data_IF_753342510200
#
_entry.id   IF_753342510200
#
_cell.length_a   1.000
_cell.length_b   1.000
_cell.length_c   1.000
_cell.angle_alpha   90.00
_cell.angle_beta   90.00
_cell.angle_gamma   90.00
#
_symmetry.space_group_name_H-M   'P 1'
#
loop_
_entity.id
_entity.type
_entity.pdbx_description
1 polymer ?
#
# COMPACT_ATOMS: atom_id res chain seq x y z
N UNK A 1 -2.62 11.30 19.31
CA UNK A 1 -1.39 9.86 18.69
C UNK A 1 -0.43 10.19 17.41
N UNK A 2 0.98 10.17 18.25
CA UNK A 2 1.90 10.17 17.00
C UNK A 2 1.82 9.73 16.38
N UNK A 3 1.86 10.35 14.99
CA UNK A 3 1.63 9.80 13.82
C UNK A 3 2.83 8.59 13.00
N UNK A 4 2.40 7.64 12.94
CA UNK A 4 3.29 6.81 12.32
C UNK A 4 3.36 6.46 10.73
N UNK A 5 4.63 5.82 10.06
CA UNK A 5 5.39 5.94 9.17
C UNK A 5 5.84 4.42 8.46
N UNK A 6 5.72 4.12 7.47
CA UNK A 6 7.37 3.13 6.99
C UNK A 6 7.87 3.85 5.85
N UNK A 7 9.20 4.10 6.58
CA UNK A 7 10.00 4.66 5.70
C UNK A 7 10.26 3.85 4.20
N UNK A 8 10.29 4.79 3.16
CA UNK A 8 10.41 4.24 1.91
C UNK A 8 11.97 3.60 1.82
N UNK A 9 12.31 2.39 1.30
CA UNK A 9 13.21 1.71 0.77
C UNK A 9 13.70 1.85 -0.66
N UNK A 10 12.99 2.57 -1.61
CA UNK A 10 12.93 2.41 -3.10
C UNK A 10 12.54 4.23 -3.09
N UNK A 11 13.38 4.60 -3.42
CA UNK A 11 13.88 6.31 -3.82
C UNK A 11 13.26 6.49 -5.41
N UNK A 12 13.19 8.07 -5.20
CA UNK A 12 12.64 8.62 -6.92
C UNK A 12 13.30 8.08 -7.91
N UNK A 13 14.74 7.87 -8.09
CA UNK A 13 15.44 7.06 -9.10
C UNK A 13 14.72 5.90 -9.21
N UNK A 14 15.01 4.93 -7.72
CA UNK A 14 14.16 3.43 -8.67
C UNK A 14 13.17 3.73 -8.72
N UNK A 15 11.87 4.11 -8.63
CA UNK A 15 10.67 4.25 -9.35
C UNK A 15 10.81 5.34 -10.78
N UNK A 16 11.88 5.64 -11.02
CA UNK A 16 12.18 6.11 -12.60
C UNK A 16 12.43 4.90 -13.18
N UNK A 17 13.54 4.29 -12.69
CA UNK A 17 13.79 3.66 -13.33
C UNK A 17 13.08 2.34 -13.45
N UNK A 18 12.24 2.29 -12.58
CA UNK A 18 11.34 0.88 -12.45
C UNK A 18 10.20 1.36 -13.76
N UNK A 19 9.52 2.45 -13.51
CA UNK A 19 8.35 2.95 -14.90
C UNK A 19 9.12 2.83 -16.17
N UNK A 20 10.04 3.41 -16.04
CA UNK A 20 11.00 3.64 -17.81
C UNK A 20 11.24 2.64 -18.27
N UNK A 21 11.87 1.69 -17.78
CA UNK A 21 12.06 -0.20 -18.36
C UNK A 21 11.50 -0.27 -19.40
N UNK A 22 12.08 -0.55 -20.04
CA UNK A 22 11.61 -1.36 -21.70
C UNK A 22 11.00 -3.00 -20.92
N UNK A 23 9.63 -3.19 -21.55
CA UNK A 23 9.06 -4.41 -21.38
C UNK A 23 8.83 -5.14 -22.51
N UNK A 24 10.13 -5.59 -22.00
CA UNK A 24 10.88 -6.86 -23.80
C UNK A 24 9.80 -7.61 -23.66
N UNK A 25 8.25 -7.94 -23.51
CA UNK A 25 7.71 -8.86 -23.77
C UNK A 25 6.48 -7.82 -24.96
N UNK A 26 6.49 -6.69 -25.18
CA UNK A 26 5.64 -5.85 -25.20
C UNK A 26 6.46 -5.82 -27.40
N UNK A 27 6.48 -6.99 -27.84
CA UNK A 27 6.75 -6.93 -29.28
C UNK A 27 8.02 -6.45 -29.11
N UNK A 28 9.07 -6.95 -28.75
CA UNK A 28 10.73 -6.93 -29.25
C UNK A 28 11.27 -5.46 -28.92
N UNK A 29 10.60 -4.68 -27.90
CA UNK A 29 11.02 -3.59 -27.66
C UNK A 29 10.16 -2.12 -28.50
N UNK A 30 9.51 -2.65 -29.88
CA UNK A 30 9.16 -1.34 -30.85
C UNK A 30 8.21 -0.65 -30.47
N UNK A 31 7.61 -0.86 -28.85
CA UNK A 31 6.20 -0.20 -28.47
C UNK A 31 6.92 0.36 -27.45
N UNK A 32 7.38 1.56 -27.97
CA UNK A 32 8.05 2.59 -27.00
C UNK A 32 8.96 2.41 -25.37
N UNK A 33 9.55 3.02 -24.68
CA UNK A 33 9.74 3.37 -23.30
C UNK A 33 8.68 4.13 -22.83
N UNK A 34 8.25 4.12 -21.70
CA UNK A 34 7.83 5.41 -20.93
C UNK A 34 8.93 6.42 -20.96
N UNK A 35 7.82 7.47 -20.92
CA UNK A 35 8.99 8.66 -20.88
C UNK A 35 9.64 8.87 -19.93
N UNK A 36 10.69 9.33 -19.57
CA UNK A 36 11.07 9.45 -17.86
C UNK A 36 10.10 11.01 -17.55
N UNK A 37 9.26 11.17 -16.43
CA UNK A 37 9.13 11.99 -15.45
C UNK A 37 9.98 13.31 -15.66
N UNK A 38 9.27 14.38 -15.73
CA UNK A 38 10.16 15.72 -15.87
C UNK A 38 10.46 16.27 -14.56
N UNK A 39 11.73 16.67 -14.24
CA UNK A 39 12.66 17.07 -13.36
C UNK A 39 11.98 17.71 -11.87
N UNK A 40 10.96 18.79 -12.64
CA UNK A 40 10.44 19.23 -11.75
C UNK A 40 8.85 20.21 -12.67
N UNK A 41 7.73 19.47 -11.74
CA UNK A 41 6.54 19.96 -12.19
C UNK A 41 6.61 20.77 -11.83
N UNK A 42 6.11 22.33 -12.75
CA UNK A 42 5.85 23.60 -12.42
C UNK A 42 4.57 23.35 -11.33
N UNK A 43 4.12 24.11 -9.93
CA UNK A 43 2.99 24.03 -9.57
C UNK A 43 1.80 24.85 -10.04
N UNK A 44 0.79 23.67 -10.30
CA UNK A 44 -0.66 23.80 -11.04
C UNK A 44 -0.67 23.73 -12.64
N UNK A 45 0.82 23.06 -12.74
CA UNK A 45 0.74 22.26 -14.34
C UNK A 45 0.04 21.29 -14.38
N UNK A 46 -0.69 20.75 -14.87
CA UNK A 46 -0.68 18.99 -15.20
C UNK A 46 0.17 18.48 -16.05
N UNK A 47 1.49 18.76 -16.03
CA UNK A 47 2.10 18.09 -17.30
C UNK A 47 2.72 16.91 -16.83
N UNK A 48 2.33 15.79 -17.86
CA UNK A 48 2.63 14.33 -17.80
C UNK A 48 3.90 13.95 -19.19
N UNK A 49 4.40 12.71 -18.23
CA UNK A 49 4.18 12.23 -17.40
C UNK A 49 4.80 12.75 -15.91
N UNK A 50 4.15 12.32 -14.81
CA UNK A 50 4.29 12.94 -13.71
C UNK A 50 4.44 11.84 -12.90
N UNK A 51 5.72 12.09 -11.59
CA UNK A 51 6.06 10.98 -10.63
C UNK A 51 6.00 11.46 -8.78
N UNK A 52 4.78 11.09 -8.13
CA UNK A 52 5.16 12.05 -6.87
C UNK A 52 4.80 10.42 -6.02
N UNK A 53 5.16 10.57 -5.16
CA UNK A 53 5.16 9.80 -3.92
C UNK A 53 4.01 10.30 -2.61
N UNK A 54 3.18 9.64 -2.86
CA UNK A 54 1.59 9.62 -1.87
C UNK A 54 2.29 8.54 -0.99
N UNK A 55 1.59 9.15 0.33
CA UNK A 55 1.16 8.54 1.40
C UNK A 55 0.08 8.33 2.21
N UNK A 56 -0.58 7.08 1.97
CA UNK A 56 -1.47 6.42 2.34
C UNK A 56 -1.76 5.50 3.92
N UNK A 57 -3.24 5.88 4.54
CA UNK A 57 -3.26 5.43 5.76
C UNK A 57 -3.60 3.66 6.21
N UNK A 58 -2.97 3.56 6.38
CA UNK A 58 -3.37 1.99 6.80
C UNK A 58 -3.51 1.55 8.56
N UNK A 59 -4.43 0.69 8.91
CA UNK A 59 -4.37 0.26 10.04
C UNK A 59 -3.66 -0.89 9.97
N UNK A 60 -3.14 -1.19 11.47
CA UNK A 60 -1.97 -2.27 11.17
C UNK A 60 -2.93 -2.49 12.90
N UNK A 61 -3.68 -3.77 12.70
CA UNK A 61 -4.16 -4.46 14.12
C UNK A 61 -3.00 -5.73 14.22
N UNK A 62 -3.21 -6.41 15.51
CA UNK A 62 -2.31 -7.09 16.22
C UNK A 62 -3.14 -7.51 16.83
N UNK A 63 -2.98 -9.38 16.24
CA UNK A 63 -3.48 -10.16 16.97
C UNK A 63 -2.57 -11.15 17.99
N UNK A 64 -3.25 -11.75 19.30
CA UNK A 64 -2.79 -12.42 19.97
C UNK A 64 -3.27 -13.91 19.23
N UNK A 65 -2.92 -14.93 19.18
CA UNK A 65 -3.05 -16.11 18.53
C UNK A 65 -2.64 -17.44 19.19
N UNK A 66 -3.34 -18.42 19.92
CA UNK A 66 -2.96 -19.71 20.20
C UNK A 66 -2.85 -20.52 18.73
N UNK A 67 -1.82 -21.59 18.80
CA UNK A 67 -1.93 -22.96 18.17
C UNK A 67 -1.20 -24.06 19.25
N UNK A 68 -2.21 -25.04 19.74
CA UNK A 68 -1.19 -26.21 20.12
C UNK A 68 -0.73 -25.61 21.91
N UNK A 69 -1.26 -24.77 22.29
CA UNK A 69 -0.99 -23.78 23.40
C UNK A 69 -0.09 -22.99 23.27
N UNK A 70 0.98 -23.25 22.36
CA UNK A 70 1.82 -21.95 21.96
C UNK A 70 1.28 -20.78 21.79
N UNK A 71 1.91 -19.59 22.11
CA UNK A 71 1.00 -18.25 21.87
C UNK A 71 1.75 -17.55 21.01
N UNK A 72 1.19 -16.31 20.04
CA UNK A 72 1.80 -15.96 18.40
C UNK A 72 1.46 -14.79 18.36
N UNK A 73 1.96 -14.04 17.28
CA UNK A 73 1.67 -12.49 17.41
C UNK A 73 1.00 -13.25 15.49
N UNK A 74 0.11 -12.20 15.18
CA UNK A 74 -0.40 -12.17 14.36
C UNK A 74 -0.89 -10.55 13.89
N UNK A 75 0.10 -9.80 12.91
CA UNK A 75 -0.11 -8.48 12.18
C UNK A 75 -1.35 -8.59 10.89
N UNK A 76 -2.43 -7.88 11.08
CA UNK A 76 -3.07 -7.71 9.47
C UNK A 76 -3.74 -6.05 9.70
N UNK A 77 -2.61 -5.77 8.01
CA UNK A 77 -2.83 -4.03 7.81
C UNK A 77 -4.12 -4.60 6.77
N UNK A 78 -4.83 -3.17 7.36
CA UNK A 78 -6.19 -2.61 6.24
C UNK A 78 -5.87 -1.46 5.91
N UNK A 79 -5.83 -1.13 4.87
CA UNK A 79 -6.09 -0.15 3.52
C UNK A 79 -7.68 0.87 4.67
N UNK A 80 -6.86 1.80 5.13
CA UNK A 80 -7.56 2.31 5.63
C UNK A 80 -9.01 3.71 4.64
N UNK A 81 -8.53 2.85 2.87
CA UNK A 81 -9.46 3.67 2.18
C UNK A 81 -10.69 2.80 2.21
N UNK A 82 -9.89 1.53 1.39
CA UNK A 82 -11.44 0.46 0.62
C UNK A 82 -11.03 -0.82 1.95
N UNK A 83 -10.72 -0.87 2.93
CA UNK A 83 -10.83 -1.46 3.67
C UNK A 83 -10.72 -3.24 3.55
N UNK A 84 -9.26 -2.90 2.02
CA UNK A 84 -8.66 -4.19 1.81
C UNK A 84 -7.41 -4.72 2.67
N UNK A 85 -7.41 -6.24 3.18
CA UNK A 85 -6.45 -6.64 4.15
C UNK A 85 -5.30 -7.68 3.56
N UNK A 86 -4.22 -7.87 4.26
CA UNK A 86 -3.00 -8.13 4.19
C UNK A 86 -2.39 -8.50 5.63
N UNK A 87 -1.44 -9.60 5.59
CA UNK A 87 -0.78 -10.07 6.72
C UNK A 87 0.58 -9.50 6.37
N UNK A 88 1.12 -8.45 7.64
CA UNK A 88 1.86 -7.75 7.57
C UNK A 88 2.92 -8.47 8.80
N UNK A 89 4.17 -8.29 8.10
CA UNK A 89 5.50 -8.30 9.10
C UNK A 89 6.34 -6.90 9.41
N UNK A 90 5.58 -5.83 8.93
CA UNK A 90 6.08 -4.56 8.76
C UNK A 90 6.47 -3.93 10.36
N UNK A 91 5.88 -3.94 10.94
CA UNK A 91 5.74 -3.26 12.55
C UNK A 91 6.75 -2.91 12.88
N UNK A 92 7.77 -3.60 12.67
CA UNK A 92 9.26 -2.80 13.47
C UNK A 92 10.25 -2.19 12.31
N UNK A 93 9.52 -2.23 11.35
CA UNK A 93 9.92 -0.87 10.16
C UNK A 93 9.11 0.33 10.10
N UNK A 94 8.03 0.74 11.51
CA UNK A 94 7.41 1.79 11.44
C UNK A 94 8.22 2.61 12.48
N UNK A 95 8.35 3.76 12.06
CA UNK A 95 8.86 5.04 12.57
C UNK A 95 7.81 5.81 13.54
N UNK A 96 8.06 6.50 13.99
CA UNK A 96 7.29 7.43 15.45
C UNK A 96 7.30 8.76 14.38
N UNK A 97 7.34 9.39 13.64
CA UNK A 97 7.46 10.55 12.60
C UNK A 97 6.52 10.49 11.89
N UNK A 98 6.29 11.77 11.68
CA UNK A 98 4.63 12.25 10.51
C UNK A 98 5.66 11.97 9.03
N UNK A 99 4.46 11.30 8.37
CA UNK A 99 4.80 10.86 6.66
C UNK A 99 5.91 12.58 6.04
N UNK A 100 6.79 12.46 5.32
CA UNK A 100 7.61 13.09 4.86
C UNK A 100 7.06 13.59 3.06
N UNK A 101 5.40 14.23 3.53
CA UNK A 101 5.18 14.62 2.32
C UNK A 101 3.51 14.48 2.26
N UNK A 102 2.77 14.75 1.17
CA UNK A 102 1.59 14.37 1.10
C UNK A 102 0.74 13.19 1.87
N UNK A 103 0.07 12.82 2.67
CA UNK A 103 -0.60 12.08 3.01
C UNK A 103 -2.19 12.26 2.90
N UNK A 104 -2.68 11.06 3.02
CA UNK A 104 -4.27 11.41 3.67
C UNK A 104 -4.93 10.97 4.95
N UNK A 105 -5.92 11.44 5.12
CA UNK A 105 -6.46 10.98 6.51
C UNK A 105 -7.62 9.42 6.04
N UNK A 106 -7.41 8.76 6.81
CA UNK A 106 -8.37 7.45 7.40
C UNK A 106 -9.48 7.89 7.08
N UNK A 107 -11.01 7.05 6.13
CA UNK A 107 -11.62 6.77 5.71
C UNK A 107 -12.65 6.15 6.38
N UNK A 108 -11.65 5.00 7.01
CA UNK A 108 -12.22 3.91 8.03
C UNK A 108 -11.67 4.17 9.24
N UNK A 109 -12.66 4.11 10.04
CA UNK A 109 -12.23 4.50 11.28
C UNK A 109 -11.83 3.48 11.77
N UNK A 110 -11.18 3.02 13.14
CA UNK A 110 -10.32 2.35 13.84
C UNK A 110 -11.16 1.36 13.94
N UNK A 111 -11.98 1.51 14.62
CA UNK A 111 -13.34 0.11 15.33
C UNK A 111 -13.79 -0.69 14.04
N UNK A 112 -13.86 0.02 12.90
CA UNK A 112 -14.21 -0.82 11.66
C UNK A 112 -12.69 -1.72 10.99
N UNK A 113 -11.96 -0.95 11.21
CA UNK A 113 -10.40 -1.66 10.44
C UNK A 113 -10.38 -2.81 11.31
N UNK A 114 -10.65 -3.09 13.24
CA UNK A 114 -10.60 -4.10 13.73
C UNK A 114 -11.65 -4.93 13.12
N UNK A 115 -12.55 -4.76 13.27
CA UNK A 115 -13.29 -5.92 12.41
C UNK A 115 -13.17 -6.60 11.03
N UNK A 116 -12.63 -5.64 10.30
CA UNK A 116 -12.30 -6.17 8.77
C UNK A 116 -10.87 -7.09 9.34
N UNK A 117 -9.98 -6.52 9.94
CA UNK A 117 -8.82 -7.05 10.10
C UNK A 117 -9.44 -8.86 11.12
N UNK A 118 -10.39 -8.71 12.23
CA UNK A 118 -10.64 -10.04 12.94
C UNK A 118 -11.76 -10.95 11.77
N UNK A 119 -12.62 -10.31 10.82
CA UNK A 119 -13.29 -10.91 9.63
C UNK A 119 -12.27 -11.69 9.00
N UNK A 120 -11.32 -11.01 8.40
CA UNK A 120 -9.96 -11.46 7.30
C UNK A 120 -9.20 -12.42 7.87
N UNK A 121 -8.35 -11.96 8.96
CA UNK A 121 -7.49 -13.06 9.37
C UNK A 121 -8.61 -14.79 9.74
N UNK A 122 -9.59 -14.11 10.21
CA UNK A 122 -10.34 -16.11 10.50
C UNK A 122 -10.60 -16.13 9.29
N UNK A 123 -10.97 -15.87 8.11
CA UNK A 123 -11.13 -15.93 6.48
C UNK A 123 -9.62 -16.95 5.90
N UNK A 124 -8.55 -15.68 6.36
CA UNK A 124 -7.31 -16.77 6.09
C UNK A 124 -7.12 -17.83 6.41
N UNK A 125 -7.71 -18.14 8.25
CA UNK A 125 -7.06 -19.08 8.97
C UNK A 125 -8.15 -20.72 8.25
N UNK A 126 -9.20 -20.27 8.25
CA UNK A 126 -10.60 -21.26 7.81
C UNK A 126 -9.95 -21.93 6.17
N UNK A 127 -9.75 -20.50 5.33
CA UNK A 127 -9.32 -21.09 4.06
C UNK A 127 -7.99 -22.48 4.19
N UNK A 128 -7.22 -22.46 4.89
CA UNK A 128 -5.38 -22.85 4.99
C UNK A 128 -6.12 -24.30 5.47
N UNK A 129 -6.03 -24.83 3.87
CA UNK A 129 -6.22 -26.57 3.80
C UNK A 129 -5.38 -27.52 4.67
N UNK A 130 -5.53 -28.28 4.80
CA UNK A 130 -4.37 -29.91 5.50
C UNK A 130 -3.92 -29.20 6.96
N UNK A 131 -4.23 -28.21 7.82
CA UNK A 131 -3.82 -27.62 8.94
C UNK A 131 -4.38 -28.84 10.48
N UNK A 132 -4.44 -29.54 10.29
CA UNK A 132 -5.15 -30.55 11.73
C UNK A 132 -5.99 -29.18 12.69
N UNK A 133 -4.78 -28.95 13.36
CA UNK A 133 -4.69 -27.21 14.34
C UNK A 133 -5.37 -26.19 13.47
N UNK A 134 -6.46 -25.74 13.76
CA UNK A 134 -6.37 -23.89 13.46
C UNK A 134 -6.25 -22.84 14.68
N UNK A 135 -4.84 -22.06 14.50
CA UNK A 135 -5.11 -21.21 15.16
C UNK A 135 -6.34 -20.20 16.09
N UNK A 136 -6.29 -20.55 17.11
CA UNK A 136 -7.78 -19.44 18.01
C UNK A 136 -6.99 -17.98 18.03
N UNK A 137 -7.84 -17.10 18.23
CA UNK A 137 -7.28 -15.63 17.58
C UNK A 137 -7.99 -15.42 19.36
N UNK A 138 -7.12 -15.08 20.04
CA UNK A 138 -7.75 -14.79 21.53
C UNK A 138 -7.98 -12.95 21.50
N UNK A 139 -7.26 -12.53 21.19
CA UNK A 139 -7.67 -10.84 21.82
C UNK A 139 -6.82 -10.02 20.56
N UNK A 140 -7.14 -8.52 20.43
CA UNK A 140 -6.61 -7.50 19.44
C UNK A 140 -5.31 -6.81 20.96
N UNK A 141 -4.38 -7.24 20.78
CA UNK A 141 -3.35 -6.17 21.25
C UNK A 141 -2.87 -4.91 21.66
N UNK A 142 -3.29 -4.47 20.09
CA UNK A 142 -2.94 -3.07 19.49
C UNK A 142 -3.66 -2.70 18.19
N UNK A 143 -3.59 -1.37 18.08
CA UNK A 143 -4.19 -1.05 16.75
C UNK A 143 -3.81 0.01 16.53
N UNK A 144 -2.98 0.12 15.55
CA UNK A 144 -1.88 1.40 15.17
C UNK A 144 -2.28 2.18 13.81
N UNK A 145 -2.75 3.20 13.74
CA UNK A 145 -2.46 3.87 12.60
C UNK A 145 -1.35 4.12 12.05
N UNK A 146 -0.81 3.71 10.49
CA UNK A 146 0.33 4.74 9.87
C UNK A 146 0.16 4.58 8.47
N UNK A 147 1.40 5.18 7.69
CA UNK A 147 1.19 5.71 6.25
C UNK A 147 2.00 5.42 5.59
N UNK A 148 1.66 4.46 4.72
CA UNK A 148 2.50 3.34 3.35
C UNK A 148 3.34 4.38 2.23
N UNK A 149 4.37 4.30 2.19
CA UNK A 149 4.49 5.04 0.41
C UNK A 149 4.30 4.47 -0.93
N UNK A 150 3.68 5.27 -1.11
CA UNK A 150 3.88 4.63 -2.90
C UNK A 150 3.97 5.68 -3.73
N UNK A 151 4.87 5.21 -4.77
CA UNK A 151 5.22 6.11 -6.14
C UNK A 151 3.82 5.78 -7.02
N UNK A 152 3.60 7.08 -7.30
CA UNK A 152 2.71 7.01 -8.23
C UNK A 152 3.07 7.93 -9.52
N UNK A 153 3.09 7.09 -10.66
CA UNK A 153 3.08 7.49 -11.95
C UNK A 153 1.98 7.85 -12.47
N UNK A 154 1.58 9.12 -13.26
CA UNK A 154 0.93 9.28 -14.20
C UNK A 154 1.63 9.81 -15.54
N UNK A 155 0.81 9.54 -16.30
CA UNK A 155 1.15 9.36 -18.04
C UNK A 155 -0.66 9.22 -18.78
N UNK A 156 0.00 9.67 -20.12
CA UNK A 156 -1.54 9.88 -21.05
C UNK A 156 -1.85 8.59 -21.28
N UNK A 157 -2.41 8.15 -21.42
CA UNK A 157 -3.47 6.98 -21.71
C UNK A 157 -3.99 7.01 -23.23
N UNK A 158 -4.49 6.16 -23.86
CA UNK A 158 -5.51 6.23 -24.74
C UNK A 158 -6.52 6.97 -24.68
N UNK A 159 -6.95 7.60 -25.59
CA UNK A 159 -8.39 8.75 -25.55
C UNK A 159 -8.40 10.03 -24.62
N UNK A 160 -6.89 10.27 -23.98
CA UNK A 160 -6.31 11.70 -23.76
C UNK A 160 -6.81 11.33 -22.53
N UNK A 161 -6.74 10.31 -21.52
CA UNK A 161 -7.22 9.82 -20.39
C UNK A 161 -6.12 9.44 -19.39
N UNK A 162 -5.48 10.04 -18.49
CA UNK A 162 -4.58 10.04 -17.13
C UNK A 162 -4.61 8.74 -16.70
N UNK A 163 -3.98 8.57 -16.94
CA UNK A 163 -3.18 6.63 -16.56
C UNK A 163 -2.70 6.87 -15.56
N UNK A 164 -2.39 6.11 -14.30
CA UNK A 164 -1.48 5.75 -13.25
C UNK A 164 -0.94 4.21 -12.88
N UNK A 165 -0.05 4.61 -12.35
CA UNK A 165 0.82 3.22 -12.46
C UNK A 165 1.63 3.14 -10.97
N UNK A 166 1.02 2.12 -10.22
CA UNK A 166 1.78 2.47 -8.83
C UNK A 166 3.12 1.18 -8.22
N UNK A 167 3.80 1.81 -7.36
CA UNK A 167 5.00 1.18 -6.95
C UNK A 167 4.75 1.14 -5.31
N UNK A 168 5.03 0.03 -4.68
CA UNK A 168 5.06 0.18 -3.59
C UNK A 168 6.26 0.40 -3.35
N UNK A 169 6.77 1.73 -2.22
CA UNK A 169 8.05 2.40 -2.01
C UNK A 169 8.42 1.76 -1.01
N UNK A 170 8.39 0.43 -0.22
CA UNK A 170 8.94 -0.16 0.67
C UNK A 170 9.18 -1.41 0.18
N UNK A 171 8.59 -2.38 -0.72
CA UNK A 171 9.09 -3.65 -1.37
C UNK A 171 9.43 -3.42 -2.74
N UNK A 172 9.51 -2.16 -3.60
CA UNK A 172 9.51 -1.59 -5.09
C UNK A 172 8.77 -2.72 -5.99
N UNK A 173 8.04 -3.12 -5.40
CA UNK A 173 6.87 -3.95 -6.21
C UNK A 173 5.63 -2.96 -6.89
N UNK A 174 5.45 -3.70 -7.94
CA UNK A 174 3.85 -3.52 -8.62
C UNK A 174 2.93 -3.51 -7.70
N UNK A 175 1.88 -2.20 -7.31
CA UNK A 175 0.69 -2.66 -6.85
C UNK A 175 -0.55 -3.28 -7.34
N UNK A 176 -1.36 -3.90 -6.91
CA UNK A 176 -2.41 -4.88 -7.16
C UNK A 176 -3.56 -3.75 -7.22
N UNK A 177 -4.83 -4.36 -8.10
CA UNK A 177 -5.66 -3.44 -8.83
C UNK A 177 -5.80 -2.57 -7.02
N UNK A 178 -6.04 -3.27 -6.10
CA UNK A 178 -6.68 -2.68 -4.84
C UNK A 178 -6.63 -1.52 -4.55
N UNK A 179 -4.90 -1.94 -4.28
CA UNK A 179 -4.20 -0.03 -3.75
C UNK A 179 -4.30 0.42 -4.71
N UNK A 180 -4.35 0.00 -6.17
CA UNK A 180 -4.57 1.26 -7.04
C UNK A 180 -6.15 2.02 -6.96
N UNK A 181 -6.75 0.96 -6.82
CA UNK A 181 -8.32 1.61 -6.05
C UNK A 181 -8.18 2.45 -5.22
N UNK A 182 -7.33 2.08 -4.13
CA UNK A 182 -7.76 3.06 -2.49
C UNK A 182 -6.97 4.48 -3.47
N UNK A 183 -5.71 4.43 -3.80
CA UNK A 183 -5.20 5.97 -4.46
C UNK A 183 -5.69 6.74 -5.47
N UNK A 184 -6.84 5.66 -6.46
CA UNK A 184 -7.52 6.74 -6.90
C UNK A 184 -8.53 7.32 -6.20
N UNK A 185 -9.38 6.71 -5.67
CA UNK A 185 -10.55 7.02 -4.57
C UNK A 185 -9.82 8.33 -3.81
N UNK A 186 -8.61 8.25 -2.95
CA UNK A 186 -8.30 9.49 -2.63
C UNK A 186 -7.72 10.44 -3.21
N UNK A 187 -7.47 10.55 -4.46
CA UNK A 187 -7.19 11.37 -5.40
C UNK A 187 -8.26 12.36 -6.10
N UNK A 188 -9.45 11.44 -6.14
CA UNK A 188 -10.50 12.25 -6.47
C UNK A 188 -11.72 12.87 -5.36
N UNK A 189 -11.71 12.55 -4.05
CA UNK A 189 -12.05 13.15 -3.06
C UNK A 189 -10.99 14.19 -2.94
N UNK A 190 -10.39 14.57 -2.84
CA UNK A 190 -8.78 15.43 -2.96
C UNK A 190 -9.45 16.67 -3.80
#
# INVERSE_FOLDING_TARGET
MTALHLPPRYFREDAVRYFTRPRWYRLFGLLGRAKPPVASPVPGTRTLPRLECLWMPCWLVEFVTELRGEVGVVCVCVDAWTGFIVLSERREALRAEPPPGDSFPPLIPAERAEELARKGLFQMIMRRRGQLAKPHIREISQVLLFHAPYWVYYHRASGGRVGVKLMDAYTGNPCGGQVRQSVLNALVDR
#
